data_IF_340208193139
#
_entry.id   IF_340208193139
#
_cell.length_a   1.000
_cell.length_b   1.000
_cell.length_c   1.000
_cell.angle_alpha   90.00
_cell.angle_beta   90.00
_cell.angle_gamma   90.00
#
_symmetry.space_group_name_H-M   'P 1'
#
loop_
_entity.id
_entity.type
_entity.pdbx_description
1 polymer ?
#
# COMPACT_ATOMS: atom_id res chain seq x y z
N UNK A 1 7.92 -6.28 19.88
CA UNK A 1 8.29 -6.01 21.65
C UNK A 1 10.09 -5.44 21.57
N UNK A 2 9.92 -4.03 22.03
CA UNK A 2 11.21 -3.37 21.45
C UNK A 2 12.26 -4.16 23.10
N UNK A 3 11.93 -5.24 23.86
CA UNK A 3 12.78 -5.12 24.68
C UNK A 3 13.67 -6.55 23.68
N UNK A 4 12.96 -7.65 22.97
CA UNK A 4 13.50 -8.50 22.65
C UNK A 4 13.85 -8.49 21.15
N UNK A 5 13.53 -7.18 20.40
CA UNK A 5 13.33 -7.01 18.92
C UNK A 5 12.60 -7.99 18.15
N UNK A 6 11.60 -8.80 18.70
CA UNK A 6 10.63 -9.92 18.35
C UNK A 6 8.82 -8.96 17.81
N UNK A 7 8.58 -8.97 16.80
CA UNK A 7 7.43 -9.13 16.27
C UNK A 7 6.56 -9.42 15.74
N UNK A 8 5.18 -9.43 16.15
CA UNK A 8 4.23 -10.32 15.23
C UNK A 8 3.08 -9.17 14.60
N UNK A 9 2.68 -9.43 13.54
CA UNK A 9 1.61 -9.10 12.62
C UNK A 9 0.58 -10.08 11.87
N UNK A 10 -1.07 -9.71 12.64
CA UNK A 10 -1.89 -10.48 11.49
C UNK A 10 -2.97 -9.76 10.98
N UNK A 11 -2.77 -10.24 9.65
CA UNK A 11 -3.60 -9.25 8.64
C UNK A 11 -4.49 -10.16 7.77
N UNK A 12 -5.49 -9.72 7.48
CA UNK A 12 -6.20 -10.84 6.27
C UNK A 12 -5.71 -10.06 4.95
N UNK A 13 -4.90 -11.39 4.02
CA UNK A 13 -4.58 -11.57 2.91
C UNK A 13 -6.33 -11.75 2.09
N UNK A 14 -6.51 -10.97 1.08
CA UNK A 14 -7.35 -11.67 -0.24
C UNK A 14 -6.52 -12.27 -1.12
N UNK A 15 -6.81 -13.17 -1.06
CA UNK A 15 -6.40 -14.37 -2.56
C UNK A 15 -6.67 -14.20 -3.81
N UNK A 16 -8.13 -13.74 -3.73
CA UNK A 16 -8.80 -13.90 -5.49
C UNK A 16 -8.81 -11.98 -5.76
N UNK A 17 -8.89 -11.66 -6.51
CA UNK A 17 -9.97 -11.14 -7.08
C UNK A 17 -10.42 -11.28 -8.16
N UNK A 18 -11.99 -10.98 -8.30
CA UNK A 18 -13.22 -11.85 -8.65
C UNK A 18 -14.05 -10.84 -9.34
N UNK A 19 -14.34 -11.08 -10.79
CA UNK A 19 -15.20 -10.17 -11.65
C UNK A 19 -16.28 -10.99 -11.93
N UNK A 20 -17.15 -10.04 -12.99
CA UNK A 20 -18.12 -10.95 -13.51
C UNK A 20 -17.43 -11.63 -14.98
N UNK A 21 -16.51 -11.73 -15.02
CA UNK A 21 -15.65 -12.66 -16.05
C UNK A 21 -14.78 -13.62 -15.33
N UNK A 22 -14.92 -13.70 -13.76
CA UNK A 22 -14.18 -14.92 -13.23
C UNK A 22 -13.17 -14.31 -12.24
N UNK A 23 -12.56 -15.64 -11.86
CA UNK A 23 -11.56 -15.42 -10.13
C UNK A 23 -10.54 -15.13 -11.02
N UNK A 24 -9.80 -14.38 -10.50
CA UNK A 24 -7.86 -14.67 -10.16
C UNK A 24 -7.38 -14.71 -9.31
N UNK A 25 -6.30 -15.60 -9.15
CA UNK A 25 -5.45 -15.48 -8.10
C UNK A 25 -4.73 -14.33 -7.88
N UNK A 26 -4.63 -13.65 -6.81
CA UNK A 26 -3.16 -12.61 -6.27
C UNK A 26 -2.07 -13.51 -5.97
N UNK A 27 -1.16 -12.89 -6.81
CA UNK A 27 0.13 -13.54 -6.61
C UNK A 27 1.17 -12.48 -5.50
N UNK A 28 1.18 -13.35 -4.32
CA UNK A 28 2.20 -12.67 -3.15
C UNK A 28 3.41 -12.17 -3.94
N UNK A 29 4.29 -11.62 -4.21
CA UNK A 29 5.43 -10.85 -4.62
C UNK A 29 6.53 -10.74 -4.15
N UNK A 30 6.11 -10.18 -2.56
CA UNK A 30 7.30 -9.75 -1.25
C UNK A 30 6.69 -9.68 -0.38
N UNK A 31 7.30 -9.58 0.54
CA UNK A 31 7.15 -8.96 2.31
C UNK A 31 8.21 -8.31 2.69
N UNK A 32 8.17 -7.27 2.88
CA UNK A 32 8.96 -6.36 3.27
C UNK A 32 8.67 -5.51 4.80
N UNK A 33 9.53 -5.73 5.74
CA UNK A 33 9.57 -4.94 6.94
C UNK A 33 10.24 -4.13 7.46
N UNK A 34 9.64 -2.84 7.65
CA UNK A 34 10.79 -1.98 8.14
C UNK A 34 10.37 -1.66 9.79
N UNK A 35 11.34 -1.40 10.77
CA UNK A 35 11.48 -0.82 12.12
C UNK A 35 11.63 0.62 12.15
N UNK A 36 10.74 0.80 13.02
CA UNK A 36 10.72 2.21 13.27
C UNK A 36 10.40 2.82 14.68
N UNK A 37 10.87 3.57 14.95
CA UNK A 37 10.41 4.41 16.48
C UNK A 37 9.30 5.70 16.35
N UNK A 38 8.75 5.94 16.82
CA UNK A 38 6.93 6.70 16.62
C UNK A 38 7.23 7.60 18.16
N UNK A 39 6.88 8.75 17.99
CA UNK A 39 7.25 9.93 19.17
C UNK A 39 5.97 10.95 18.84
N UNK A 40 5.35 10.61 20.10
CA UNK A 40 4.17 11.47 19.95
C UNK A 40 4.18 13.04 19.66
N UNK A 41 3.55 14.03 19.46
CA UNK A 41 2.95 14.68 18.60
C UNK A 41 2.74 15.58 19.83
N UNK A 42 3.23 16.67 21.13
CA UNK A 42 2.31 17.40 22.15
C UNK A 42 0.58 17.67 21.57
N UNK A 43 -0.11 17.85 22.10
CA UNK A 43 -1.49 18.06 22.29
C UNK A 43 -2.02 17.68 20.80
N UNK A 44 -1.66 16.39 19.81
CA UNK A 44 -2.32 16.22 18.79
C UNK A 44 -2.54 14.59 19.26
N UNK A 45 -3.24 13.65 17.95
CA UNK A 45 -3.08 12.99 17.63
C UNK A 45 -2.27 12.12 16.88
N UNK A 46 -1.11 12.65 16.83
CA UNK A 46 -0.51 12.29 15.51
C UNK A 46 1.18 11.95 16.29
N UNK A 47 1.81 11.33 15.47
CA UNK A 47 3.36 10.58 15.80
C UNK A 47 4.60 10.80 14.99
N UNK A 48 5.81 11.35 15.48
CA UNK A 48 6.35 11.55 14.47
C UNK A 48 6.92 10.72 13.98
N UNK A 49 7.56 10.38 12.82
CA UNK A 49 8.45 9.09 12.55
C UNK A 49 9.57 10.03 11.56
N UNK A 50 10.95 9.77 12.03
CA UNK A 50 11.98 10.15 10.98
C UNK A 50 12.12 9.22 9.65
N UNK A 51 11.65 9.65 8.43
CA UNK A 51 12.52 8.79 7.91
C UNK A 51 13.53 8.10 7.51
N UNK A 52 14.82 8.96 7.96
CA UNK A 52 15.72 8.55 7.88
C UNK A 52 16.75 6.92 9.02
N UNK A 53 15.56 7.34 9.79
CA UNK A 53 15.81 6.11 11.03
C UNK A 53 14.66 4.83 11.06
N UNK A 54 13.95 4.97 9.78
CA UNK A 54 12.76 3.80 9.42
C UNK A 54 14.60 2.69 8.61
N UNK A 55 14.54 1.62 9.20
CA UNK A 55 15.57 0.45 8.96
C UNK A 55 14.33 -0.78 8.32
N UNK A 56 14.93 -1.26 7.25
CA UNK A 56 14.55 -2.14 6.73
C UNK A 56 15.19 -3.71 7.49
N UNK A 57 14.27 -4.14 8.00
CA UNK A 57 14.82 -5.41 8.78
C UNK A 57 15.19 -6.61 7.34
N UNK A 58 16.46 -7.00 7.27
CA UNK A 58 16.79 -7.73 6.59
C UNK A 58 17.10 -9.24 6.45
N UNK A 59 16.09 -10.05 8.20
CA UNK A 59 15.97 -11.30 8.16
C UNK A 59 14.47 -11.33 7.82
N UNK A 60 14.53 -12.78 6.84
CA UNK A 60 13.36 -12.99 6.15
C UNK A 60 12.14 -13.21 7.07
N UNK A 61 11.28 -12.74 7.41
CA UNK A 61 9.82 -13.07 8.51
C UNK A 61 9.14 -14.19 7.88
N UNK A 62 9.07 -15.05 9.02
CA UNK A 62 7.99 -15.93 8.83
C UNK A 62 6.83 -16.09 8.37
N UNK A 63 6.24 -16.56 8.19
CA UNK A 63 4.46 -16.36 7.19
C UNK A 63 3.91 -17.25 7.37
N UNK A 64 3.03 -17.20 8.26
CA UNK A 64 1.68 -18.58 8.45
C UNK A 64 0.56 -17.81 8.08
N UNK A 65 0.16 -19.10 7.23
CA UNK A 65 -1.24 -18.67 6.78
C UNK A 65 -2.02 -19.73 7.26
N UNK A 66 -3.21 -18.94 8.13
CA UNK A 66 -4.32 -20.11 8.63
C UNK A 66 -5.30 -20.06 7.77
N UNK A 67 -5.91 -20.84 6.91
CA UNK A 67 -6.55 -20.87 5.83
C UNK A 67 -8.10 -21.71 6.57
N UNK A 68 -8.49 -21.90 7.39
CA UNK A 68 -9.16 -22.25 8.50
C UNK A 68 -10.13 -21.13 8.84
N UNK A 69 -9.13 -19.65 8.61
CA UNK A 69 -10.09 -18.41 8.93
C UNK A 69 -10.60 -18.08 8.37
N UNK A 70 -11.81 -18.71 7.94
CA UNK A 70 -13.22 -18.46 6.63
C UNK A 70 -13.53 -17.12 7.20
N UNK A 71 -13.45 -16.25 6.16
CA UNK A 71 -13.85 -14.85 5.79
C UNK A 71 -14.86 -15.48 4.71
N UNK A 72 -15.91 -15.04 4.32
CA UNK A 72 -17.08 -15.38 3.64
C UNK A 72 -16.42 -15.00 1.98
N UNK A 73 -15.41 -14.22 1.78
CA UNK A 73 -14.86 -13.65 0.79
C UNK A 73 -13.46 -14.01 0.03
N UNK A 74 -12.93 -15.49 0.72
CA UNK A 74 -11.89 -16.38 0.36
C UNK A 74 -10.76 -15.79 0.72
N UNK A 75 -11.11 -14.71 2.06
CA UNK A 75 -9.38 -14.26 2.66
C UNK A 75 -8.86 -14.97 3.67
N UNK A 76 -7.43 -15.39 3.80
CA UNK A 76 -7.47 -16.01 4.72
C UNK A 76 -6.60 -14.74 5.76
N UNK A 77 -6.13 -15.69 7.14
CA UNK A 77 -5.17 -14.55 8.27
C UNK A 77 -3.81 -14.80 7.69
N UNK A 78 -2.92 -14.25 7.64
CA UNK A 78 -1.68 -14.08 7.90
C UNK A 78 -1.22 -13.68 8.69
N UNK A 79 -0.19 -14.59 9.44
CA UNK A 79 0.61 -14.14 10.63
C UNK A 79 2.12 -13.77 10.33
N UNK A 80 2.83 -12.44 10.12
CA UNK A 80 4.29 -12.48 9.96
C UNK A 80 4.99 -12.27 11.55
N UNK A 81 5.73 -13.11 11.47
CA UNK A 81 6.48 -13.03 12.69
C UNK A 81 7.94 -12.88 12.22
N UNK A 82 9.03 -12.49 13.32
CA UNK A 82 10.47 -12.27 13.32
C UNK A 82 10.59 -11.66 14.23
N UNK A 83 11.99 -11.54 14.53
CA UNK A 83 13.43 -10.41 14.92
C UNK A 83 13.90 -9.54 14.08
N UNK A 84 13.91 -8.46 14.85
CA UNK A 84 14.69 -7.73 14.36
C UNK A 84 16.34 -7.69 14.95
N UNK A 85 17.32 -6.99 14.20
CA UNK A 85 18.30 -7.02 14.86
C UNK A 85 18.59 -6.51 15.98
N UNK A 86 19.52 -6.77 17.39
CA UNK A 86 19.82 -6.04 18.34
C UNK A 86 19.93 -5.04 18.70
N UNK A 87 20.99 -4.22 17.49
CA UNK A 87 21.08 -2.77 17.42
C UNK A 87 19.23 -1.99 17.14
N UNK A 88 18.49 -2.81 17.18
CA UNK A 88 17.24 -1.69 16.70
C UNK A 88 16.62 -2.04 17.94
N UNK A 89 17.06 -2.09 19.23
CA UNK A 89 16.32 -1.76 20.30
C UNK A 89 16.04 -0.72 20.97
N UNK A 90 16.26 0.36 20.09
CA UNK A 90 15.67 1.47 20.26
C UNK A 90 14.27 1.78 19.63
N UNK A 91 13.68 1.16 18.84
CA UNK A 91 12.76 0.55 17.99
C UNK A 91 11.58 -0.20 18.24
N UNK A 92 10.59 0.56 18.27
CA UNK A 92 9.23 0.19 18.77
C UNK A 92 7.94 -0.38 18.02
N UNK A 93 8.14 0.03 16.82
CA UNK A 93 7.35 0.00 15.79
C UNK A 93 7.76 -0.83 14.36
N UNK A 94 7.08 -1.67 13.87
CA UNK A 94 6.70 -1.96 12.68
C UNK A 94 5.99 -2.21 11.70
N UNK A 95 6.79 -1.69 10.41
CA UNK A 95 5.91 -1.56 8.75
C UNK A 95 5.61 -2.82 8.18
N UNK A 96 4.61 -3.72 8.22
CA UNK A 96 4.86 -4.67 7.21
C UNK A 96 3.78 -4.57 6.07
N UNK A 97 4.89 -4.29 4.55
CA UNK A 97 4.50 -4.46 3.67
C UNK A 97 4.24 -5.67 2.83
N UNK A 98 2.90 -5.94 2.47
CA UNK A 98 3.04 -7.19 1.97
C UNK A 98 2.56 -6.99 0.48
N UNK A 99 3.27 -7.21 -0.94
CA UNK A 99 3.16 -6.69 -2.24
C UNK A 99 2.52 -7.47 -3.47
N UNK A 100 1.15 -7.35 -4.02
CA UNK A 100 0.84 -8.81 -4.87
C UNK A 100 1.06 -8.18 -6.34
N UNK A 101 1.31 -8.71 -6.86
CA UNK A 101 0.97 -9.03 -8.70
C UNK A 101 -0.51 -8.80 -8.80
N UNK A 102 -1.15 -8.47 -9.21
CA UNK A 102 -2.66 -7.51 -10.10
C UNK A 102 -2.46 -8.15 -11.32
N UNK A 103 -3.56 -8.02 -12.37
CA UNK A 103 -3.54 -7.82 -13.74
C UNK A 103 -3.82 -7.02 -13.83
N UNK A 104 -3.76 -5.74 -13.55
CA UNK A 104 -4.14 -4.35 -13.81
C UNK A 104 -2.58 -3.68 -14.27
N UNK A 105 -3.08 -3.19 -15.18
CA UNK A 105 -2.13 -2.14 -16.14
C UNK A 105 -1.37 -1.43 -15.50
N UNK A 106 0.42 -1.53 -15.61
CA UNK A 106 1.37 -0.43 -14.63
C UNK A 106 0.97 0.94 -16.11
N UNK A 107 -0.24 1.78 -15.24
CA UNK A 107 -0.25 2.89 -16.27
C UNK A 107 1.14 3.68 -16.26
N UNK A 108 2.31 3.67 -15.50
CA UNK A 108 3.61 4.27 -15.37
C UNK A 108 4.64 3.67 -16.50
N UNK A 109 4.22 2.27 -16.65
CA UNK A 109 5.19 1.71 -17.32
C UNK A 109 5.05 2.77 -18.81
N UNK A 110 6.52 2.43 -19.50
CA UNK A 110 6.61 2.99 -20.45
C UNK A 110 6.21 2.35 -22.19
N UNK A 111 5.80 1.02 -21.18
CA UNK A 111 4.88 0.18 -22.72
C UNK A 111 3.61 0.66 -22.68
N UNK A 112 2.79 1.58 -21.07
CA UNK A 112 1.07 1.41 -21.12
C UNK A 112 0.84 2.69 -22.30
N UNK A 113 1.17 3.67 -22.48
CA UNK A 113 0.91 4.29 -24.47
C UNK A 113 0.65 3.28 -25.46
N UNK A 114 2.18 2.90 -25.81
CA UNK A 114 2.34 2.18 -27.07
C UNK A 114 1.72 1.05 -26.92
N UNK A 115 1.10 0.55 -25.88
CA UNK A 115 -0.03 -0.64 -25.98
C UNK A 115 -1.58 -0.02 -26.10
N UNK A 116 -2.20 0.72 -25.34
CA UNK A 116 -3.02 1.61 -26.03
C UNK A 116 -3.13 2.25 -27.25
N UNK A 117 -2.58 2.51 -27.54
CA UNK A 117 -2.25 2.92 -29.19
C UNK A 117 -2.45 1.40 -30.23
N UNK A 118 -1.43 0.60 -30.10
CA UNK A 118 -1.67 -0.72 -31.01
C UNK A 118 -3.08 -1.39 -30.67
N UNK A 119 -3.75 -0.78 -29.28
CA UNK A 119 -5.19 -1.60 -28.85
C UNK A 119 -6.00 -0.63 -30.24
N UNK A 120 -5.75 0.21 -29.93
CA UNK A 120 -6.18 1.78 -31.52
C UNK A 120 -6.37 1.27 -32.73
N UNK A 121 -5.29 0.89 -33.00
CA UNK A 121 -4.89 0.71 -34.34
C UNK A 121 -5.25 -0.68 -34.89
N UNK A 122 -5.43 -1.89 -33.72
CA UNK A 122 -5.74 -3.24 -34.11
C UNK A 122 -7.09 -2.97 -34.90
N UNK A 123 -8.31 -2.25 -34.22
CA UNK A 123 -9.54 -1.92 -34.26
C UNK A 123 -9.62 -1.23 -35.88
N UNK A 124 -8.79 0.02 -35.80
CA UNK A 124 -9.00 0.35 -37.19
C UNK A 124 -8.73 -0.50 -38.33
N UNK A 125 -7.61 -1.35 -37.81
CA UNK A 125 -7.17 -2.42 -39.23
C UNK A 125 -8.28 -3.56 -39.04
N UNK A 126 -9.03 -3.71 -38.27
CA UNK A 126 -9.88 -4.56 -38.18
C UNK A 126 -11.79 -4.06 -39.13
N UNK A 127 -11.41 -2.76 -39.48
CA UNK A 127 -12.41 -2.15 -40.09
C UNK A 127 -13.81 -1.46 -38.85
N UNK A 128 -13.14 -1.55 -37.74
CA UNK A 128 -13.90 -1.31 -36.77
C UNK A 128 -14.15 0.44 -36.52
N UNK A 129 -15.11 1.41 -36.90
CA UNK A 129 -15.28 2.77 -37.02
C UNK A 129 -15.28 3.26 -35.70
N UNK A 130 -14.11 3.71 -34.69
CA UNK A 130 -14.13 4.56 -33.52
C UNK A 130 -14.42 5.79 -33.78
N UNK A 131 -15.58 6.15 -32.96
CA UNK A 131 -16.17 7.47 -32.93
C UNK A 131 -15.40 7.80 -31.75
N UNK A 132 -15.13 7.83 -31.07
CA UNK A 132 -14.70 8.16 -29.64
C UNK A 132 -14.53 6.71 -28.17
N UNK A 133 -13.45 6.91 -27.88
CA UNK A 133 -13.53 6.49 -26.54
C UNK A 133 -14.26 6.65 -25.35
N UNK A 134 -14.73 5.74 -24.08
CA UNK A 134 -15.26 6.12 -23.24
C UNK A 134 -14.78 5.30 -22.26
N UNK A 135 -14.25 5.40 -21.29
CA UNK A 135 -13.37 5.20 -19.90
C UNK A 135 -14.65 5.37 -18.86
N UNK A 136 -15.28 4.14 -17.93
CA UNK A 136 -15.25 4.77 -16.75
C UNK A 136 -14.07 4.43 -16.09
N UNK A 137 -14.77 5.28 -14.70
CA UNK A 137 -13.47 4.99 -13.77
C UNK A 137 -12.12 5.32 -14.05
N UNK A 138 -11.82 5.99 -15.20
CA UNK A 138 -10.26 6.29 -15.44
C UNK A 138 -9.52 6.52 -14.32
N UNK A 139 -9.91 6.39 -13.05
CA UNK A 139 -8.35 6.33 -11.91
C UNK A 139 -7.74 5.16 -11.84
N UNK A 140 -6.53 5.27 -11.13
CA UNK A 140 -6.21 3.97 -10.96
C UNK A 140 -6.39 4.03 -9.11
N UNK A 141 -7.51 2.83 -9.09
CA UNK A 141 -8.45 2.16 -7.74
C UNK A 141 -7.25 2.15 -6.63
N UNK A 142 -6.93 2.58 -6.18
CA UNK A 142 -5.92 2.13 -4.71
C UNK A 142 -6.05 2.42 -3.27
N UNK A 143 -7.53 3.41 -3.78
CA UNK A 143 -7.90 3.53 -2.40
C UNK A 143 -9.68 3.02 -2.05
N UNK A 144 -10.15 2.36 -3.03
CA UNK A 144 -11.22 1.56 -2.89
C UNK A 144 -11.06 0.17 -1.58
N UNK A 145 -11.76 1.02 -0.52
CA UNK A 145 -12.07 0.06 0.44
C UNK A 145 -12.94 -1.05 -0.04
N UNK A 146 -11.92 -1.90 0.05
CA UNK A 146 -12.50 -3.44 -0.45
C UNK A 146 -13.88 -4.19 0.25
N UNK A 147 -13.93 -3.61 1.39
CA UNK A 147 -15.15 -3.69 2.25
C UNK A 147 -16.30 -3.02 1.45
N UNK A 148 -16.10 -1.96 1.11
CA UNK A 148 -17.66 -1.05 0.14
C UNK A 148 -18.33 -1.98 -0.93
N UNK A 149 -17.04 -2.24 -1.50
CA UNK A 149 -18.03 -3.26 -2.69
C UNK A 149 -17.73 -4.63 -2.57
N UNK A 150 -17.13 -5.23 -2.31
CA UNK A 150 -16.56 -6.80 -2.07
C UNK A 150 -16.46 -7.45 -1.18
N UNK A 151 -15.94 -7.10 0.30
CA UNK A 151 -15.72 -7.80 1.22
C UNK A 151 -15.19 -6.71 2.52
N UNK A 152 -15.81 -7.63 3.51
CA UNK A 152 -15.58 -7.06 4.74
C UNK A 152 -13.74 -7.51 5.69
N UNK A 153 -13.30 -6.27 5.93
CA UNK A 153 -12.19 -6.57 6.91
C UNK A 153 -11.06 -6.74 6.00
N UNK A 154 -10.70 -6.02 5.00
CA UNK A 154 -9.79 -5.83 4.18
C UNK A 154 -8.74 -4.77 4.03
N UNK A 155 -7.53 -5.19 4.34
CA UNK A 155 -6.54 -4.04 4.31
C UNK A 155 -6.64 -2.97 2.84
N UNK A 156 -6.54 -1.79 2.63
CA UNK A 156 -6.52 -0.88 1.45
C UNK A 156 -5.30 -0.93 1.30
N UNK A 157 -5.49 -1.55 -0.29
CA UNK A 157 -4.58 -1.57 -1.53
C UNK A 157 -4.05 -0.08 -1.62
N UNK A 158 -2.52 -0.35 -1.57
CA UNK A 158 -1.66 1.03 -2.53
C UNK A 158 -1.37 1.20 -3.45
N UNK A 159 -1.48 1.67 -4.71
CA UNK A 159 -1.11 1.54 -5.95
C UNK A 159 0.75 1.89 -5.63
N UNK A 160 1.62 0.66 -6.22
CA UNK A 160 2.48 1.50 -6.08
C UNK A 160 3.35 -0.18 -7.01
N UNK A 161 3.77 0.72 -8.34
CA UNK A 161 5.25 -0.04 -8.99
C UNK A 161 6.40 0.36 -9.07
N UNK A 162 7.32 -0.25 -9.96
CA UNK A 162 8.93 0.58 -9.63
C UNK A 162 8.83 1.70 -10.30
N UNK A 163 7.61 1.58 -11.45
CA UNK A 163 8.02 2.62 -12.08
C UNK A 163 7.30 3.69 -11.89
N UNK A 164 5.91 3.73 -11.24
CA UNK A 164 5.15 4.64 -9.98
C UNK A 164 6.48 5.22 -9.16
N UNK A 165 7.26 4.52 -8.28
CA UNK A 165 8.15 4.88 -7.40
C UNK A 165 9.18 5.60 -8.35
N UNK A 166 9.66 5.21 -9.30
CA UNK A 166 10.82 6.12 -10.35
C UNK A 166 10.44 7.29 -10.55
N UNK A 167 9.06 7.26 -11.17
CA UNK A 167 8.48 8.52 -11.36
C UNK A 167 8.22 9.74 -10.35
N UNK A 168 7.54 8.94 -9.12
CA UNK A 168 7.39 9.78 -8.21
C UNK A 168 8.95 10.64 -7.08
N UNK A 169 10.19 9.94 -7.59
CA UNK A 169 11.05 9.92 -7.12
C UNK A 169 11.57 11.30 -8.18
N UNK A 170 11.71 11.19 -9.03
CA UNK A 170 12.17 12.40 -10.01
C UNK A 170 11.24 13.49 -10.18
N UNK A 171 10.26 13.91 -9.52
CA UNK A 171 9.27 14.81 -9.47
C UNK A 171 9.68 15.48 -8.08
N UNK A 172 10.15 14.68 -6.99
CA UNK A 172 9.64 15.19 -5.77
C UNK A 172 10.41 15.16 -4.73
N UNK A 173 11.66 14.25 -5.16
CA UNK A 173 13.11 13.98 -4.62
C UNK A 173 13.34 12.49 -4.63
N UNK A 174 14.99 12.07 -5.06
CA UNK A 174 15.62 10.22 -5.09
C UNK A 174 15.57 9.76 -3.51
N UNK A 175 14.68 10.74 -2.02
CA UNK A 175 14.95 10.13 -0.93
C UNK A 175 13.40 9.15 -1.69
N UNK A 176 12.61 9.20 -2.20
CA UNK A 176 11.33 8.64 -2.38
C UNK A 176 11.55 7.63 -3.59
N UNK A 177 12.42 7.11 -3.91
CA UNK A 177 13.62 5.54 -4.83
C UNK A 177 12.69 4.60 -4.46
N UNK A 178 12.96 4.19 -2.84
CA UNK A 178 12.40 3.21 -1.95
C UNK A 178 11.00 3.86 -1.24
N UNK A 179 10.13 3.85 -2.30
CA UNK A 179 8.53 4.76 -1.91
C UNK A 179 7.86 3.65 -0.59
N UNK A 180 8.47 2.39 -0.90
CA UNK A 180 7.59 1.50 0.34
C UNK A 180 7.91 1.45 1.63
N UNK A 181 9.02 2.01 2.21
CA UNK A 181 9.24 2.74 3.52
C UNK A 181 8.51 3.89 4.20
N UNK A 182 8.03 4.99 3.00
CA UNK A 182 7.31 5.81 3.10
C UNK A 182 5.59 5.55 3.34
N UNK A 183 5.98 3.73 3.33
CA UNK A 183 3.95 3.95 3.39
C UNK A 183 3.66 3.32 4.63
N UNK A 184 4.22 4.09 6.02
CA UNK A 184 3.99 4.30 7.38
C UNK A 184 3.42 5.27 7.20
N UNK A 185 3.64 6.76 6.32
CA UNK A 185 2.71 7.74 6.65
C UNK A 185 1.36 7.72 6.13
N UNK A 186 0.81 6.77 5.15
CA UNK A 186 -0.42 6.46 4.59
C UNK A 186 -1.28 5.28 5.66
N UNK A 187 -0.80 4.84 6.77
CA UNK A 187 -0.75 3.71 7.54
C UNK A 187 -2.43 4.05 7.95
N UNK A 188 -2.55 5.50 8.63
CA UNK A 188 -4.11 5.87 8.85
C UNK A 188 -5.22 5.58 7.24
N UNK A 189 -4.93 5.18 6.49
CA UNK A 189 -6.14 5.53 5.25
C UNK A 189 -6.54 3.45 5.42
N UNK A 190 -6.14 2.97 6.25
CA UNK A 190 -6.34 1.53 6.69
C UNK A 190 -7.36 1.16 6.84
N UNK A 191 -8.34 2.69 6.90
CA UNK A 191 -9.79 2.12 7.75
C UNK A 191 -10.53 2.33 6.52
N UNK A 192 -11.54 1.26 6.92
CA UNK A 192 -13.44 1.00 6.71
C UNK A 192 -13.43 2.47 6.64
N UNK A 193 -14.55 2.16 5.53
CA UNK A 193 -15.95 3.31 5.47
C UNK A 193 -17.23 3.22 7.06
N UNK A 194 -17.22 2.01 7.70
CA UNK A 194 -17.52 1.70 8.68
C UNK A 194 -16.69 2.06 10.05
N UNK A 195 -17.12 2.87 10.34
CA UNK A 195 -16.59 3.39 11.53
C UNK A 195 -17.48 2.30 13.05
N UNK A 196 -17.95 1.37 12.98
CA UNK A 196 -18.76 0.47 13.64
C UNK A 196 -17.79 -1.26 13.82
N UNK A 197 -16.73 -0.76 13.37
CA UNK A 197 -16.30 -2.50 13.23
C UNK A 197 -14.84 -1.98 13.80
N UNK A 198 -14.34 -0.77 13.95
CA UNK A 198 -12.79 -0.42 14.48
C UNK A 198 -12.72 0.93 15.39
N UNK A 199 -12.86 0.44 16.98
CA UNK A 199 -13.20 1.60 17.63
C UNK A 199 -11.33 2.32 17.81
N UNK A 200 -10.69 2.04 17.07
CA UNK A 200 -9.22 1.78 16.89
C UNK A 200 -8.44 3.03 15.42
N UNK A 201 -8.56 3.80 15.81
CA UNK A 201 -7.58 5.05 14.35
C UNK A 201 -6.45 4.44 14.70
N UNK A 202 -5.60 3.87 13.64
CA UNK A 202 -3.90 3.83 13.57
C UNK A 202 -3.37 5.12 14.18
N UNK A 203 -2.66 5.43 14.46
CA UNK A 203 -1.66 6.35 14.62
C UNK A 203 -1.55 6.84 13.31
N UNK A 204 -1.82 8.02 13.39
CA UNK A 204 -1.19 9.28 11.74
C UNK A 204 -0.09 9.30 12.08
N UNK A 205 1.10 8.49 11.53
CA UNK A 205 2.01 9.03 11.17
C UNK A 205 2.73 10.58 10.57
N UNK A 206 3.80 11.23 10.67
CA UNK A 206 3.98 12.72 10.51
C UNK A 206 5.35 12.45 10.62
N UNK A 207 5.91 13.25 9.21
CA UNK A 207 7.43 13.63 8.82
C UNK A 207 7.96 14.38 10.22
N UNK A 208 7.05 15.38 11.20
CA UNK A 208 7.97 16.50 11.85
C UNK A 208 6.76 16.57 12.92
N UNK A 209 7.62 16.98 14.44
CA UNK A 209 7.13 17.92 15.40
C UNK A 209 6.33 18.91 15.14
N UNK A 210 6.39 19.47 14.56
CA UNK A 210 5.63 20.88 14.29
C UNK A 210 4.71 21.01 13.13
N UNK A 211 4.18 22.49 12.98
CA UNK A 211 3.03 22.53 12.23
C UNK A 211 3.58 22.09 10.49
N UNK A 212 4.91 22.60 10.16
CA UNK A 212 5.81 22.87 9.40
C UNK A 212 5.81 20.67 8.51
N UNK A 213 6.17 20.03 9.61
CA UNK A 213 6.29 18.68 9.68
C UNK A 213 4.93 18.10 9.50
N UNK A 214 3.80 18.64 9.78
CA UNK A 214 2.79 17.73 9.77
C UNK A 214 2.19 18.21 8.48
N UNK A 215 2.33 19.18 7.82
CA UNK A 215 1.93 20.19 6.76
C UNK A 215 2.70 19.22 5.50
N UNK A 216 3.93 19.10 5.53
CA UNK A 216 4.61 18.16 4.40
C UNK A 216 4.23 16.70 4.41
N UNK A 217 3.85 16.04 5.57
CA UNK A 217 3.24 14.82 5.15
C UNK A 217 1.92 14.90 4.45
N UNK A 218 0.84 15.62 4.56
CA UNK A 218 0.05 15.94 4.02
C UNK A 218 -0.01 16.58 2.42
N UNK A 219 1.13 17.20 2.35
CA UNK A 219 1.71 17.66 0.61
C UNK A 219 2.19 16.25 0.16
N UNK A 220 2.90 14.81 1.34
CA UNK A 220 3.54 13.94 0.40
C UNK A 220 1.97 13.26 -0.05
N UNK A 221 1.31 13.12 0.88
CA UNK A 221 -0.09 12.14 0.42
C UNK A 221 -0.28 12.87 -0.53
N UNK A 222 -0.96 14.04 -0.43
CA UNK A 222 -1.70 15.01 -1.73
C UNK A 222 -0.68 14.49 -3.16
N UNK A 223 0.35 14.60 -3.47
CA UNK A 223 1.37 14.52 -4.43
C UNK A 223 1.13 13.19 -4.85
N UNK A 224 0.84 11.75 -4.11
CA UNK A 224 0.67 10.60 -4.30
C UNK A 224 -0.38 10.21 -4.93
N UNK A 225 -1.85 10.96 -5.02
CA UNK A 225 -2.50 10.98 -5.51
C UNK A 225 -3.03 11.58 -6.38
N UNK A 226 -2.16 12.85 -6.45
CA UNK A 226 -2.41 14.26 -7.72
C UNK A 226 -1.57 12.72 -8.71
N UNK A 227 -0.46 12.29 -8.54
CA UNK A 227 0.19 11.55 -9.37
C UNK A 227 -0.78 10.35 -10.32
N UNK A 228 -1.85 9.95 -8.85
CA UNK A 228 -2.23 8.66 -9.49
C UNK A 228 -3.64 9.38 -10.50
N UNK A 229 -4.11 10.38 -10.42
CA UNK A 229 -4.78 11.06 -11.24
C UNK A 229 -4.97 11.67 -12.85
#
# INVERSE_FOLDING_TARGET
DAATGRYSVSLWEQRQWTNNKGTIELQRTGVRVFAFKEQRVGGTSFYHVNPEAIVELKSAPEIEADESAQSTTKARRLTIRGKGDTQAGALDRVLVVVSYATPEMDYFSPRALPFLQGLIEHYHAAGVPLNGLYADEMHIQQDWNYASHHDEGQLTFRYLTPHFAARFAELYGAEFKDFEKHLVYFAYAQHSFMPSLDAHFPAQHVLGTDADGIQKTFLLRRRYFDLLQ
#
